data_IF_866120098604
#
_entry.id   IF_866120098604
#
_cell.length_a   1.000
_cell.length_b   1.000
_cell.length_c   1.000
_cell.angle_alpha   90.00
_cell.angle_beta   90.00
_cell.angle_gamma   90.00
#
_symmetry.space_group_name_H-M   'P 1'
#
loop_
_entity.id
_entity.type
_entity.pdbx_description
1 polymer ?
#
# COMPACT_ATOMS: atom_id res chain seq x y z
N UNK A 1 -41.72 26.84 -22.05
CA UNK A 1 -40.99 25.74 -20.77
C UNK A 1 -40.14 24.95 -21.65
N UNK A 2 -39.02 25.16 -21.46
CA UNK A 2 -37.77 24.20 -21.77
C UNK A 2 -36.71 25.07 -20.82
N UNK A 3 -36.41 25.92 -19.76
CA UNK A 3 -35.71 26.34 -19.17
C UNK A 3 -35.31 25.08 -18.26
N UNK A 4 -36.24 24.68 -16.87
CA UNK A 4 -35.84 24.18 -15.71
C UNK A 4 -35.93 22.55 -15.90
N UNK A 5 -35.80 21.70 -17.27
CA UNK A 5 -34.77 20.40 -16.86
C UNK A 5 -33.34 20.18 -16.80
N UNK A 6 -32.92 21.25 -16.80
CA UNK A 6 -31.54 21.15 -16.66
C UNK A 6 -30.92 21.35 -15.36
N UNK A 7 -31.57 21.82 -14.50
CA UNK A 7 -31.47 22.64 -13.01
C UNK A 7 -31.71 21.14 -12.11
N UNK A 8 -32.61 20.15 -12.54
CA UNK A 8 -32.80 18.90 -11.82
C UNK A 8 -31.92 18.13 -11.92
N UNK A 9 -31.08 18.27 -13.08
CA UNK A 9 -30.13 16.99 -13.44
C UNK A 9 -28.65 17.39 -12.98
N UNK A 10 -28.09 18.95 -12.67
CA UNK A 10 -27.05 19.25 -11.68
C UNK A 10 -27.34 18.79 -9.92
N UNK A 11 -28.67 19.28 -9.57
CA UNK A 11 -29.11 18.87 -8.20
C UNK A 11 -28.68 17.55 -7.55
N UNK A 12 -29.15 16.53 -8.86
CA UNK A 12 -29.03 15.04 -8.56
C UNK A 12 -27.46 14.42 -8.55
N UNK A 13 -26.98 15.05 -9.27
CA UNK A 13 -25.34 15.02 -9.65
C UNK A 13 -24.30 15.13 -8.26
N UNK A 14 -24.71 16.43 -7.63
CA UNK A 14 -24.48 16.96 -6.51
C UNK A 14 -24.83 16.01 -5.06
N UNK A 15 -26.00 15.62 -5.24
CA UNK A 15 -26.62 14.62 -4.26
C UNK A 15 -25.43 13.01 -3.94
N UNK A 16 -25.25 12.72 -5.26
CA UNK A 16 -24.72 11.30 -5.23
C UNK A 16 -23.73 11.67 -5.55
N UNK A 17 -22.55 12.49 -5.41
CA UNK A 17 -20.98 13.41 -5.27
C UNK A 17 -21.18 13.21 -3.52
N UNK A 18 -22.08 13.65 -2.98
CA UNK A 18 -21.55 13.87 -1.27
C UNK A 18 -22.00 13.04 -0.65
N UNK A 19 -22.65 11.33 -1.44
CA UNK A 19 -23.12 10.44 -0.64
C UNK A 19 -21.96 8.92 -0.85
N UNK A 20 -20.82 9.87 -1.81
CA UNK A 20 -19.61 8.67 -1.94
C UNK A 20 -18.53 9.77 -0.86
N UNK A 21 -18.54 10.66 -1.22
CA UNK A 21 -17.05 11.64 0.11
C UNK A 21 -17.60 10.94 1.30
N UNK A 22 -18.60 10.73 2.39
CA UNK A 22 -18.65 9.84 3.59
C UNK A 22 -17.93 8.93 4.16
N UNK A 23 -17.38 8.20 3.50
CA UNK A 23 -16.57 7.11 3.93
C UNK A 23 -15.16 7.00 4.03
N UNK A 24 -14.81 7.92 3.16
CA UNK A 24 -12.90 7.34 3.73
C UNK A 24 -12.39 8.20 4.48
N UNK A 25 -11.73 7.13 5.27
CA UNK A 25 -11.71 7.75 6.57
C UNK A 25 -10.47 9.08 6.90
N UNK A 26 -10.94 10.07 7.39
CA UNK A 26 -10.12 11.00 8.18
C UNK A 26 -8.77 10.53 8.36
N UNK A 27 -7.33 11.23 7.64
CA UNK A 27 -6.45 10.54 8.84
C UNK A 27 -6.19 11.03 9.79
N UNK A 28 -6.39 11.98 10.27
CA UNK A 28 -7.00 12.39 12.15
C UNK A 28 -7.70 11.24 12.68
N UNK A 29 -8.96 10.75 12.30
CA UNK A 29 -8.95 9.37 12.94
C UNK A 29 -8.15 8.25 12.55
N UNK A 30 -8.03 8.00 11.72
CA UNK A 30 -6.72 7.07 11.65
C UNK A 30 -5.48 7.26 12.77
N UNK A 31 -4.85 8.70 12.70
CA UNK A 31 -3.53 8.80 13.54
C UNK A 31 -4.06 8.84 14.90
N UNK A 32 -5.93 9.11 15.53
CA UNK A 32 -5.93 8.51 16.65
C UNK A 32 -6.30 7.33 16.84
N UNK A 33 -6.76 6.67 15.94
CA UNK A 33 -7.13 5.28 16.31
C UNK A 33 -5.92 4.58 16.43
N UNK A 34 -4.40 4.53 15.69
CA UNK A 34 -3.43 4.18 15.60
C UNK A 34 -2.66 4.67 17.31
N UNK A 35 -2.47 5.84 18.11
CA UNK A 35 -1.87 6.34 19.14
C UNK A 35 -3.07 5.75 20.24
N UNK A 36 -4.47 5.65 19.95
CA UNK A 36 -4.81 4.91 20.96
C UNK A 36 -4.45 3.05 20.81
N UNK A 37 -4.71 2.53 19.69
CA UNK A 37 -4.18 1.14 20.03
C UNK A 37 -2.51 0.57 20.39
N UNK A 38 -1.98 0.77 19.16
CA UNK A 38 -0.19 1.53 19.76
C UNK A 38 -0.25 -0.29 18.70
N UNK A 39 -0.98 -0.23 18.03
CA UNK A 39 -0.63 -1.62 17.14
C UNK A 39 0.11 -1.64 15.87
N UNK A 40 0.01 -2.91 15.47
CA UNK A 40 0.27 -3.07 13.65
C UNK A 40 -1.21 -2.74 12.93
N UNK A 41 -2.05 -3.05 13.32
CA UNK A 41 -3.22 -2.51 12.62
C UNK A 41 -3.40 -1.40 12.58
N UNK A 42 -2.91 -0.44 13.19
CA UNK A 42 -3.50 1.10 12.87
C UNK A 42 -2.28 1.77 12.89
N UNK A 43 -1.07 1.68 12.71
CA UNK A 43 0.16 1.75 12.12
C UNK A 43 -0.14 1.57 10.63
N UNK A 44 -0.51 0.44 9.87
CA UNK A 44 -0.64 -0.33 9.01
C UNK A 44 -1.54 0.56 8.34
N UNK A 45 -2.70 1.20 8.72
CA UNK A 45 -4.06 1.41 8.41
C UNK A 45 -3.36 2.98 8.30
N UNK A 46 -2.72 3.63 8.82
CA UNK A 46 -1.77 5.10 8.18
C UNK A 46 -1.60 4.97 7.27
N UNK A 47 -0.55 3.78 6.83
CA UNK A 47 0.64 4.11 5.74
C UNK A 47 -0.26 3.90 4.81
N UNK A 48 -1.23 3.04 5.01
CA UNK A 48 -1.76 2.43 3.76
C UNK A 48 -2.98 3.56 2.91
N UNK A 49 -2.69 4.52 3.95
CA UNK A 49 -4.20 6.10 3.49
C UNK A 49 -2.98 6.83 2.87
N UNK A 50 -1.56 7.38 3.67
CA UNK A 50 -0.56 8.17 3.30
C UNK A 50 -0.19 7.29 1.99
N UNK A 51 0.08 6.35 1.70
CA UNK A 51 0.51 5.99 0.56
C UNK A 51 -0.96 6.53 -0.44
N UNK A 52 -2.27 5.84 -0.41
CA UNK A 52 -2.80 6.53 -1.49
C UNK A 52 -2.77 7.74 -2.09
N UNK A 53 -2.75 8.54 -0.77
CA UNK A 53 -2.47 10.49 -1.18
C UNK A 53 -1.48 10.60 -1.67
N UNK A 54 -0.54 10.17 -1.39
CA UNK A 54 1.05 10.68 -1.80
C UNK A 54 1.75 11.50 -1.40
N UNK A 55 0.68 12.33 -0.24
CA UNK A 55 1.23 13.76 0.28
C UNK A 55 1.96 14.41 0.90
N UNK A 56 2.31 12.84 1.86
CA UNK A 56 3.25 12.89 3.41
C UNK A 56 4.51 11.65 3.27
N UNK A 57 5.40 11.53 2.46
CA UNK A 57 6.62 10.39 2.99
C UNK A 57 6.93 10.18 3.98
N UNK A 58 7.49 11.55 4.43
CA UNK A 58 8.28 11.47 5.62
C UNK A 58 7.42 10.64 7.18
N UNK A 59 5.95 11.16 7.02
CA UNK A 59 4.94 10.82 7.73
C UNK A 59 4.91 9.19 7.53
N UNK A 60 4.24 9.04 6.62
CA UNK A 60 4.66 7.31 5.93
C UNK A 60 5.71 6.64 6.49
N UNK A 61 7.21 7.23 6.48
CA UNK A 61 8.45 6.60 7.26
C UNK A 61 8.26 6.26 8.75
N UNK A 62 7.45 7.74 8.89
CA UNK A 62 7.99 7.58 10.37
C UNK A 62 6.32 6.20 11.11
N UNK A 63 5.53 6.34 10.24
CA UNK A 63 4.24 5.30 10.99
C UNK A 63 5.13 3.53 10.47
N UNK A 64 6.33 3.68 9.62
CA UNK A 64 6.96 2.56 8.88
C UNK A 64 7.88 2.17 10.15
N UNK A 65 8.60 3.24 10.57
CA UNK A 65 9.50 2.79 11.97
C UNK A 65 8.43 2.64 13.44
N UNK A 66 7.38 2.90 12.95
CA UNK A 66 6.51 2.60 14.40
C UNK A 66 6.46 1.00 14.43
N UNK A 67 6.21 0.73 12.84
CA UNK A 67 6.19 -0.99 12.57
C UNK A 67 7.17 -1.76 12.79
N UNK A 68 8.19 -0.82 12.71
CA UNK A 68 9.47 -1.46 12.84
C UNK A 68 10.09 -1.97 14.32
N UNK A 69 9.36 -1.20 15.42
CA UNK A 69 9.98 -0.87 16.29
C UNK A 69 9.04 -2.04 17.43
N UNK A 70 7.45 -2.15 16.88
CA UNK A 70 6.33 -3.74 16.98
C UNK A 70 7.42 -5.00 16.60
N UNK A 71 7.34 -4.93 15.07
CA UNK A 71 7.95 -5.92 14.45
C UNK A 71 9.78 -6.32 15.65
N UNK A 72 10.42 -5.52 16.24
CA UNK A 72 11.17 -6.05 16.63
C UNK A 72 11.45 -6.47 17.85
N UNK A 73 9.93 -6.23 18.37
CA UNK A 73 9.69 -6.63 20.24
C UNK A 73 9.01 -8.04 19.87
N UNK A 74 8.69 -8.05 18.85
CA UNK A 74 7.34 -9.53 18.70
C UNK A 74 8.22 -10.91 17.77
N UNK A 75 9.25 -10.21 17.29
CA UNK A 75 10.24 -11.34 16.76
C UNK A 75 9.12 -11.77 15.34
N UNK A 76 8.21 -11.21 14.78
CA UNK A 76 7.66 -11.97 13.60
C UNK A 76 7.96 -11.75 12.83
N UNK A 77 8.33 -12.67 11.41
CA UNK A 77 8.76 -12.37 10.41
C UNK A 77 7.59 -11.87 9.61
N UNK A 78 6.43 -11.94 9.36
CA UNK A 78 5.44 -11.06 8.88
C UNK A 78 5.36 -9.59 9.48
N UNK A 79 5.72 -9.52 10.46
CA UNK A 79 5.44 -8.12 11.05
C UNK A 79 6.55 -6.87 10.17
N UNK A 80 7.76 -7.55 10.34
CA UNK A 80 8.99 -7.45 9.85
C UNK A 80 8.90 -7.02 8.01
N UNK A 81 8.40 -7.65 7.04
CA UNK A 81 7.96 -7.73 6.38
C UNK A 81 7.08 -6.71 5.68
N UNK A 82 6.35 -6.43 6.84
CA UNK A 82 5.43 -5.19 7.16
C UNK A 82 5.95 -3.63 7.16
N UNK A 83 6.92 -3.88 7.88
CA UNK A 83 7.79 -2.67 7.75
C UNK A 83 8.89 -2.24 6.26
N UNK A 84 9.16 -3.45 6.12
CA UNK A 84 9.95 -3.54 4.78
C UNK A 84 9.25 -3.01 3.43
N UNK A 85 8.04 -3.22 3.32
CA UNK A 85 6.63 -3.05 2.61
C UNK A 85 6.71 -1.47 2.75
N UNK A 86 6.22 -0.78 3.88
CA UNK A 86 6.08 0.61 4.15
C UNK A 86 7.21 1.19 3.84
N UNK A 87 8.24 1.16 4.72
CA UNK A 87 9.56 1.80 4.18
C UNK A 87 10.11 1.86 3.12
N UNK A 88 9.72 1.19 1.99
CA UNK A 88 10.06 1.17 0.86
C UNK A 88 9.22 2.03 0.10
N UNK A 89 7.69 1.99 0.58
CA UNK A 89 6.94 2.70 -0.76
C UNK A 89 7.04 4.29 -0.35
N UNK A 90 7.16 4.75 1.34
CA UNK A 90 7.79 5.48 1.50
C UNK A 90 8.92 6.81 1.16
N UNK A 91 9.81 5.69 0.35
CA UNK A 91 11.21 5.97 -0.43
C UNK A 91 11.17 6.41 -1.39
N UNK A 92 10.17 5.30 -2.12
CA UNK A 92 9.55 5.49 -3.69
C UNK A 92 9.11 6.63 -3.59
N UNK A 93 7.64 6.67 -2.81
CA UNK A 93 7.13 8.00 -2.88
C UNK A 93 8.01 9.80 -2.73
N UNK A 94 9.47 9.66 -2.04
CA UNK A 94 9.75 10.68 -1.85
C UNK A 94 10.84 10.64 -3.03
N UNK A 95 11.05 9.61 -3.93
CA UNK A 95 11.82 9.82 -4.94
C UNK A 95 13.53 8.68 -4.49
N UNK A 96 13.52 8.62 -3.48
CA UNK A 96 14.73 7.81 -3.32
C UNK A 96 14.92 6.11 -3.72
N UNK A 97 14.67 5.98 -4.65
CA UNK A 97 13.95 4.92 -6.15
C UNK A 97 15.38 3.52 -5.50
N UNK A 98 17.09 4.21 -4.88
CA UNK A 98 17.51 3.57 -4.30
C UNK A 98 17.24 2.31 -3.28
N UNK A 99 17.38 3.18 -2.39
CA UNK A 99 16.45 2.70 -0.61
C UNK A 99 15.25 1.69 -1.13
N UNK A 100 14.69 2.37 -2.10
CA UNK A 100 13.21 2.15 -2.16
C UNK A 100 13.15 0.48 -2.81
N UNK A 101 14.11 -0.02 -3.46
CA UNK A 101 14.45 -0.95 -4.16
C UNK A 101 15.35 -1.74 -3.30
N UNK A 102 16.29 -1.07 -2.68
CA UNK A 102 16.56 -2.48 -1.53
C UNK A 102 15.89 -2.89 -0.30
N UNK A 103 14.97 -1.90 -0.05
CA UNK A 103 14.05 -2.72 1.21
C UNK A 103 12.91 -3.47 0.39
N UNK A 104 12.50 -2.77 -0.45
CA UNK A 104 11.55 -3.84 -1.48
C UNK A 104 11.97 -5.23 -1.83
N UNK A 105 13.44 -5.48 -1.68
CA UNK A 105 13.95 -6.96 -2.22
C UNK A 105 13.90 -7.76 -0.59
N UNK A 106 14.27 -6.96 0.29
CA UNK A 106 14.42 -7.52 1.53
C UNK A 106 12.76 -7.56 2.19
N UNK A 107 11.77 -7.00 1.36
CA UNK A 107 10.84 -7.65 1.78
C UNK A 107 10.17 -8.99 1.37
N UNK A 108 10.63 -8.74 0.09
CA UNK A 108 10.48 -10.07 -0.94
C UNK A 108 11.28 -11.75 -0.49
N UNK A 109 12.62 -11.41 -0.06
CA UNK A 109 13.42 -12.40 0.81
C UNK A 109 12.60 -13.35 1.83
N UNK A 110 12.37 -12.35 2.52
CA UNK A 110 11.86 -11.82 4.13
C UNK A 110 10.59 -12.74 3.91
N UNK A 111 9.83 -12.19 2.81
CA UNK A 111 8.61 -13.13 2.44
C UNK A 111 8.41 -15.07 1.69
N UNK A 112 9.64 -14.81 1.00
CA UNK A 112 10.08 -15.91 0.49
C UNK A 112 10.55 -16.85 1.80
N UNK A 113 11.69 -16.71 2.47
CA UNK A 113 11.77 -17.58 3.57
C UNK A 113 11.10 -18.07 4.79
N UNK A 114 9.67 -17.31 4.76
CA UNK A 114 8.73 -17.12 5.75
C UNK A 114 7.61 -17.89 5.00
N UNK A 115 7.40 -18.39 3.87
CA UNK A 115 6.18 -18.78 2.94
C UNK A 115 5.20 -17.93 2.79
N UNK A 116 4.95 -16.59 3.07
CA UNK A 116 4.31 -15.38 3.25
C UNK A 116 3.46 -14.79 1.42
N UNK A 117 2.89 -16.28 0.66
CA UNK A 117 2.32 -16.08 -0.30
C UNK A 117 1.58 -14.60 -0.80
N UNK A 118 0.78 -14.46 0.25
CA UNK A 118 0.58 -12.82 -0.31
C UNK A 118 0.88 -11.75 -0.27
N UNK A 119 2.09 -11.68 0.73
CA UNK A 119 3.35 -10.65 0.92
C UNK A 119 4.02 -10.78 -0.50
N UNK A 120 4.76 -12.43 -0.81
CA UNK A 120 5.57 -12.22 -2.09
C UNK A 120 4.65 -11.20 -2.98
N UNK A 121 3.55 -12.28 -3.58
CA UNK A 121 2.62 -11.43 -4.80
C UNK A 121 2.55 -9.79 -4.62
N UNK A 122 2.46 -9.44 -3.63
CA UNK A 122 2.16 -8.03 -3.85
C UNK A 122 3.59 -7.18 -4.16
N UNK A 123 4.24 -7.73 -3.24
CA UNK A 123 6.04 -7.07 -3.25
C UNK A 123 6.30 -6.69 -4.67
N UNK A 124 6.21 -8.34 -4.70
CA UNK A 124 6.74 -8.48 -6.51
C UNK A 124 5.77 -7.71 -7.98
N UNK A 125 4.46 -7.71 -7.18
CA UNK A 125 4.12 -6.43 -8.32
C UNK A 125 4.06 -5.39 -8.36
N UNK A 126 4.10 -4.52 -6.97
CA UNK A 126 4.81 -3.71 -7.01
C UNK A 126 6.47 -2.90 -7.24
N UNK A 127 7.24 -4.52 -7.04
CA UNK A 127 8.34 -4.16 -7.47
C UNK A 127 8.54 -3.94 -9.25
N UNK A 128 7.70 -5.09 -9.61
CA UNK A 128 7.49 -4.69 -11.33
C UNK A 128 6.85 -3.58 -11.64
N UNK A 129 6.27 -3.02 -11.25
CA UNK A 129 5.59 -2.02 -11.30
C UNK A 129 6.65 -0.41 -11.07
N UNK A 130 7.55 -0.62 -10.10
CA UNK A 130 8.44 0.50 -10.32
C UNK A 130 9.53 -0.02 -11.24
N UNK A 131 10.18 -0.98 -11.65
CA UNK A 131 10.81 -1.53 -12.99
C UNK A 131 10.18 -1.06 -13.85
N UNK A 132 8.94 -1.42 -14.42
CA UNK A 132 8.22 -0.74 -15.59
C UNK A 132 8.51 0.96 -15.79
N UNK A 133 8.03 1.09 -14.61
CA UNK A 133 8.37 2.96 -14.29
C UNK A 133 9.81 3.57 -14.88
N UNK A 134 10.25 2.59 -14.49
CA UNK A 134 12.23 3.05 -15.22
C UNK A 134 12.79 2.04 -16.43
N UNK A 135 11.65 1.94 -16.95
CA UNK A 135 11.72 1.11 -18.32
C UNK A 135 13.15 0.24 -17.96
N UNK A 136 12.94 -0.55 -17.14
CA UNK A 136 13.43 -2.26 -16.72
C UNK A 136 12.40 -3.09 -17.02
N UNK A 137 11.89 -3.17 -18.51
CA UNK A 137 11.29 -3.50 -18.69
C UNK A 137 11.37 -5.56 -18.78
N UNK A 138 12.55 -6.02 -18.30
CA UNK A 138 12.74 -7.16 -18.34
C UNK A 138 12.85 -8.05 -16.46
N UNK A 139 13.82 -6.68 -15.70
CA UNK A 139 13.39 -7.20 -14.46
C UNK A 139 12.02 -6.89 -14.16
N UNK A 140 11.09 -5.85 -15.12
CA UNK A 140 9.40 -5.83 -14.28
C UNK A 140 8.25 -7.13 -14.67
N UNK A 141 9.09 -7.57 -15.98
CA UNK A 141 8.38 -8.68 -16.40
C UNK A 141 8.59 -10.29 -15.41
N UNK A 142 9.97 -10.23 -15.03
CA UNK A 142 10.61 -10.95 -14.23
C UNK A 142 9.40 -11.05 -13.00
N UNK A 143 9.70 -9.78 -11.97
CA UNK A 143 8.91 -9.26 -11.18
C UNK A 143 7.13 -9.57 -11.09
N UNK A 144 6.57 -9.31 -12.53
CA UNK A 144 5.03 -9.72 -12.17
C UNK A 144 5.01 -10.73 -12.37
N UNK A 145 5.60 -11.68 -13.02
CA UNK A 145 5.81 -13.23 -13.48
C UNK A 145 5.56 -13.85 -11.40
N UNK A 146 6.50 -13.41 -11.40
CA UNK A 146 6.89 -14.03 -9.65
C UNK A 146 5.92 -13.80 -8.76
N UNK A 147 4.82 -12.86 -9.00
CA UNK A 147 3.92 -12.09 -8.44
C UNK A 147 3.02 -13.30 -8.85
N UNK A 148 2.46 -13.34 -9.71
CA UNK A 148 1.55 -14.26 -10.18
C UNK A 148 1.40 -15.38 -9.85
N UNK A 149 3.03 -16.09 -10.43
CA UNK A 149 3.08 -17.52 -9.57
C UNK A 149 2.94 -17.56 -7.79
N UNK A 150 3.13 -16.65 -6.76
CA UNK A 150 2.77 -16.85 -5.77
C UNK A 150 1.49 -16.30 -5.39
N UNK A 151 0.43 -15.82 -6.40
CA UNK A 151 -0.47 -15.09 -6.15
C UNK A 151 -1.81 -16.29 -6.62
N UNK A 152 -0.80 -17.38 -7.47
CA UNK A 152 -1.74 -18.48 -8.19
C UNK A 152 -2.30 -20.04 -7.15
N UNK A 153 -1.33 -19.65 -6.32
CA UNK A 153 -1.28 -20.31 -4.96
C UNK A 153 -1.95 -19.80 -3.43
N UNK A 154 -2.62 -18.84 -3.61
CA UNK A 154 -3.87 -17.48 -3.17
C UNK A 154 -4.77 -18.08 -3.72
N UNK A 155 -5.56 -19.91 -3.09
CA UNK A 155 -7.33 -19.66 -3.51
C UNK A 155 -7.85 -18.43 -3.73
N UNK A 156 -8.81 -17.83 -4.46
CA UNK A 156 -9.82 -16.68 -4.59
C UNK A 156 -9.23 -15.81 -4.06
N UNK A 157 -8.30 -15.40 -3.39
CA UNK A 157 -7.64 -14.53 -2.93
C UNK A 157 -6.41 -14.32 -3.81
N UNK A 158 -5.78 -14.72 -4.96
CA UNK A 158 -5.12 -14.49 -5.67
C UNK A 158 -5.61 -13.02 -7.05
N UNK A 159 -6.29 -12.11 -6.62
CA UNK A 159 -6.70 -10.89 -6.99
C UNK A 159 -5.24 -10.18 -7.63
N UNK A 160 -4.47 -9.99 -6.38
CA UNK A 160 -3.71 -8.90 -6.01
C UNK A 160 -2.79 -8.72 -7.42
N UNK A 161 -2.64 -9.60 -8.54
CA UNK A 161 -2.03 -9.13 -9.51
C UNK A 161 -2.73 -9.31 -11.17
N UNK A 162 -4.16 -9.24 -10.61
CA UNK A 162 -5.10 -9.37 -12.15
C UNK A 162 -5.70 -7.58 -12.27
#
# INVERSE_FOLDING_TARGET
MKRYRWLLGCCLFLSIGMLWAADEPDLRMLQQKAAQSRDMEGYVGVCKYLYQTEENPELLLLYADSIHQLATKSKKPEQLVEYYIWASEGNFIKGDFQQGYALKRKAIALAEKAGLKFAISQSCCDMGYYCNVDARYDSARYYFRKGLEAGEDLSEAGEACR
#
